data_IF_025187408144
#
_entry.id   IF_025187408144
#
_cell.length_a   1.000
_cell.length_b   1.000
_cell.length_c   1.000
_cell.angle_alpha   90.00
_cell.angle_beta   90.00
_cell.angle_gamma   90.00
#
_symmetry.space_group_name_H-M   'P 1'
#
loop_
_entity.id
_entity.type
_entity.pdbx_description
1 polymer ?
#
# COMPACT_ATOMS: atom_id res chain seq x y z
N UNK A 1 -31.19 -3.37 9.41
CA UNK A 1 -30.87 -4.72 9.97
C UNK A 1 -29.85 -4.38 10.50
N UNK A 2 -29.69 -5.79 11.06
CA UNK A 2 -28.01 -5.34 12.33
C UNK A 2 -27.19 -5.94 10.76
N UNK A 3 -25.88 -5.23 11.03
CA UNK A 3 -24.82 -5.82 10.20
C UNK A 3 -24.35 -7.30 10.59
N UNK A 4 -23.96 -7.94 9.74
CA UNK A 4 -23.31 -8.93 9.53
C UNK A 4 -22.20 -9.19 10.58
N UNK A 5 -21.81 -9.95 11.46
CA UNK A 5 -20.31 -10.11 12.34
C UNK A 5 -19.36 -11.17 11.53
N UNK A 6 -18.59 -10.33 11.42
CA UNK A 6 -17.00 -10.78 10.48
C UNK A 6 -16.62 -12.05 11.30
N UNK A 7 -16.26 -13.53 10.44
CA UNK A 7 -15.64 -14.30 11.03
C UNK A 7 -14.39 -14.76 10.79
N UNK A 8 -13.38 -14.38 11.51
CA UNK A 8 -12.00 -15.04 11.30
C UNK A 8 -11.46 -16.45 11.43
N UNK A 9 -12.09 -17.27 10.26
CA UNK A 9 -11.87 -18.62 9.86
C UNK A 9 -10.82 -18.93 9.28
N UNK A 10 -10.06 -18.19 8.53
CA UNK A 10 -8.71 -17.73 8.07
C UNK A 10 -7.93 -17.19 8.34
N UNK A 11 -6.45 -17.45 8.43
CA UNK A 11 -5.51 -16.52 8.51
C UNK A 11 -5.43 -15.57 7.35
N UNK A 12 -5.26 -14.08 7.83
CA UNK A 12 -5.55 -12.94 7.03
C UNK A 12 -4.49 -12.54 6.77
N UNK A 13 -4.07 -12.49 5.26
CA UNK A 13 -2.89 -11.54 4.47
C UNK A 13 -3.64 -10.20 3.45
N UNK A 14 -3.22 -8.96 3.72
CA UNK A 14 -3.33 -8.08 2.78
C UNK A 14 -2.41 -8.19 1.52
N UNK A 15 -3.19 -8.27 0.50
CA UNK A 15 -2.13 -8.22 -0.72
C UNK A 15 -2.24 -6.43 -1.93
N UNK A 16 -1.88 -6.74 -3.09
CA UNK A 16 -2.58 -6.08 -3.84
C UNK A 16 -1.73 -5.43 -4.84
N UNK A 17 -2.58 -5.26 -6.18
CA UNK A 17 -1.81 -5.49 -7.19
C UNK A 17 -1.43 -3.42 -7.56
N UNK A 18 0.35 -4.29 -8.20
CA UNK A 18 1.11 -2.86 -8.39
C UNK A 18 1.70 -2.64 -10.11
N UNK A 19 1.90 -2.17 -10.81
CA UNK A 19 2.53 -1.93 -11.80
C UNK A 19 2.01 -0.60 -12.74
N UNK A 20 2.49 -0.69 -13.97
CA UNK A 20 2.35 0.76 -14.64
C UNK A 20 0.64 0.41 -15.12
N UNK A 21 0.28 2.06 -15.73
CA UNK A 21 -1.14 2.34 -16.06
C UNK A 21 -1.22 1.75 -17.28
N UNK A 22 -2.27 0.87 -17.87
CA UNK A 22 -3.40 0.41 -18.59
C UNK A 22 -2.40 -1.28 -19.02
N UNK A 23 -1.53 -1.21 -17.52
CA UNK A 23 -1.48 -3.08 -17.46
C UNK A 23 -2.87 -3.89 -17.27
N UNK A 24 -3.43 -3.27 -16.91
CA UNK A 24 -4.62 -4.03 -16.51
C UNK A 24 -4.73 -4.73 -14.98
N UNK A 25 -4.38 -3.69 -14.10
CA UNK A 25 -4.38 -4.18 -12.50
C UNK A 25 -5.82 -4.06 -12.15
N UNK A 26 -6.60 -3.27 -12.71
CA UNK A 26 -8.17 -3.64 -12.14
C UNK A 26 -8.91 -4.19 -12.64
N UNK A 27 -8.56 -4.91 -14.05
CA UNK A 27 -8.70 -6.02 -14.98
C UNK A 27 -8.84 -7.09 -14.08
N UNK A 28 -7.34 -7.12 -13.51
CA UNK A 28 -7.15 -8.68 -12.88
C UNK A 28 -7.49 -8.90 -11.23
N UNK A 29 -7.95 -7.57 -10.71
CA UNK A 29 -8.73 -7.36 -9.31
C UNK A 29 -10.07 -7.92 -9.69
N UNK A 30 -10.97 -7.32 -10.43
CA UNK A 30 -12.01 -7.96 -10.76
C UNK A 30 -12.03 -9.73 -11.46
N UNK A 31 -11.17 -10.45 -12.31
CA UNK A 31 -11.32 -11.17 -12.54
C UNK A 31 -10.95 -12.11 -11.62
N UNK A 32 -10.21 -11.97 -10.35
CA UNK A 32 -10.00 -12.27 -9.06
C UNK A 32 -10.85 -12.81 -8.38
N UNK A 33 -11.97 -11.54 -8.14
CA UNK A 33 -13.00 -11.72 -7.16
C UNK A 33 -13.78 -11.69 -7.96
N UNK A 34 -14.02 -11.99 -8.97
CA UNK A 34 -15.14 -12.94 -10.01
C UNK A 34 -15.11 -14.49 -10.10
N UNK A 35 -13.58 -14.82 -10.12
CA UNK A 35 -13.30 -16.34 -9.67
C UNK A 35 -13.54 -17.00 -8.73
N UNK A 36 -13.08 -16.01 -7.52
CA UNK A 36 -13.33 -16.78 -6.05
C UNK A 36 -15.03 -16.81 -6.18
N UNK A 37 -16.03 -15.66 -6.50
CA UNK A 37 -17.00 -15.91 -6.30
C UNK A 37 -17.63 -16.74 -6.56
N UNK A 38 -17.74 -17.45 -8.11
CA UNK A 38 -18.02 -18.44 -8.73
C UNK A 38 -17.33 -20.07 -7.88
N UNK A 39 -16.39 -19.74 -6.92
CA UNK A 39 -15.93 -20.99 -6.15
C UNK A 39 -16.95 -21.03 -4.66
N UNK A 40 -17.37 -19.29 -4.32
CA UNK A 40 -18.48 -19.38 -2.98
C UNK A 40 -17.15 -18.80 -2.31
N UNK A 41 -16.23 -17.99 -2.74
CA UNK A 41 -15.39 -17.67 -2.08
C UNK A 41 -15.00 -15.83 -1.74
N UNK A 42 -15.98 -15.62 -2.59
CA UNK A 42 -16.09 -13.65 -2.45
C UNK A 42 -17.72 -13.20 -3.12
N UNK A 43 -17.82 -11.91 -2.46
CA UNK A 43 -18.85 -11.45 -3.11
C UNK A 43 -18.48 -11.19 -4.53
N UNK A 44 -19.36 -11.46 -5.11
CA UNK A 44 -19.28 -10.53 -7.29
C UNK A 44 -18.77 -9.46 -6.91
N UNK A 45 -17.77 -8.83 -7.32
CA UNK A 45 -17.34 -7.19 -7.78
C UNK A 45 -16.83 -6.80 -9.42
N UNK A 46 -17.87 -5.96 -10.04
CA UNK A 46 -17.78 -5.86 -10.75
C UNK A 46 -16.58 -4.73 -11.19
N UNK A 47 -15.90 -4.32 -12.46
CA UNK A 47 -15.05 -3.33 -12.74
C UNK A 47 -15.30 -2.27 -12.32
N UNK A 48 -16.86 -1.78 -12.90
CA UNK A 48 -17.35 -0.30 -12.55
C UNK A 48 -17.73 -0.33 -10.69
N UNK A 49 -17.30 -1.39 -9.77
CA UNK A 49 -17.54 -1.22 -8.22
C UNK A 49 -16.01 -0.82 -7.95
N UNK A 50 -15.15 -1.43 -8.82
CA UNK A 50 -13.84 -1.59 -7.74
C UNK A 50 -13.51 0.15 -8.37
N UNK A 51 -13.23 1.05 -9.56
CA UNK A 51 -13.47 1.73 -9.97
C UNK A 51 -14.55 2.95 -10.20
N UNK A 52 -14.83 3.21 -8.70
CA UNK A 52 -16.20 3.74 -8.75
C UNK A 52 -16.17 5.08 -8.51
N UNK A 53 -15.31 6.21 -8.68
CA UNK A 53 -15.46 7.42 -8.91
C UNK A 53 -15.80 8.04 -10.09
N UNK A 54 -16.64 9.18 -10.14
CA UNK A 54 -16.64 9.54 -11.58
C UNK A 54 -15.43 10.08 -12.51
N UNK A 55 -14.73 10.61 -11.56
CA UNK A 55 -13.48 11.15 -12.49
C UNK A 55 -12.43 9.42 -12.75
N UNK A 56 -12.42 8.55 -12.21
CA UNK A 56 -11.70 7.43 -12.41
C UNK A 56 -12.66 6.85 -13.72
N UNK A 57 -13.74 6.52 -14.01
CA UNK A 57 -14.92 6.15 -15.19
C UNK A 57 -14.83 7.13 -16.28
N UNK A 58 -14.46 8.31 -15.85
CA UNK A 58 -14.55 9.22 -17.48
C UNK A 58 -12.86 9.16 -18.08
N UNK A 59 -11.71 9.37 -16.76
CA UNK A 59 -10.27 9.27 -17.61
C UNK A 59 -10.00 7.44 -17.79
N UNK A 60 -10.91 6.57 -17.52
CA UNK A 60 -10.35 5.12 -17.02
C UNK A 60 -8.71 4.20 -16.65
N UNK A 61 -8.63 5.20 -15.65
CA UNK A 61 -7.97 5.31 -14.82
C UNK A 61 -8.51 4.76 -13.19
N UNK A 62 -7.91 4.63 -12.28
CA UNK A 62 -7.61 4.25 -11.15
C UNK A 62 -7.15 5.09 -10.47
N UNK A 63 -7.90 6.19 -9.69
CA UNK A 63 -7.15 7.58 -9.15
C UNK A 63 -6.52 6.32 -7.37
N UNK A 64 -8.05 6.48 -6.72
CA UNK A 64 -7.74 6.14 -5.09
C UNK A 64 -7.58 4.57 -5.18
N UNK A 65 -6.99 4.11 -3.70
CA UNK A 65 -6.90 2.82 -3.76
C UNK A 65 -8.39 2.11 -3.20
N UNK A 66 -8.39 1.39 -4.03
CA UNK A 66 -9.82 0.57 -3.68
C UNK A 66 -9.53 -0.92 -3.12
N UNK A 67 -10.39 -1.21 -2.22
CA UNK A 67 -10.24 -2.38 -1.33
C UNK A 67 -11.32 -3.52 -1.39
N UNK A 68 -11.03 -4.73 -2.00
CA UNK A 68 -12.10 -5.98 -2.25
C UNK A 68 -11.57 -7.14 -1.56
N UNK A 69 -12.59 -7.64 -0.97
CA UNK A 69 -12.35 -8.75 -0.05
C UNK A 69 -12.65 -10.22 -0.80
N UNK A 70 -12.29 -10.87 -0.55
CA UNK A 70 -12.29 -12.26 -1.26
C UNK A 70 -10.94 -13.51 -0.35
N UNK A 71 -11.84 -14.89 -0.66
CA UNK A 71 -11.30 -15.97 0.36
C UNK A 71 -10.14 -17.03 -0.69
N UNK A 72 -9.14 -17.80 -0.84
CA UNK A 72 -8.93 -19.28 -1.08
C UNK A 72 -8.95 -19.93 0.00
N UNK A 73 -9.22 -21.56 -0.62
CA UNK A 73 -9.16 -22.39 0.41
C UNK A 73 -8.01 -22.02 1.89
N UNK A 74 -7.01 -21.63 2.12
CA UNK A 74 -6.07 -21.67 2.68
C UNK A 74 -6.31 -20.03 3.20
N UNK A 75 -6.84 -19.00 3.12
CA UNK A 75 -6.44 -17.43 3.49
C UNK A 75 -7.48 -16.62 3.13
N UNK A 76 -7.79 -15.74 4.03
CA UNK A 76 -8.80 -14.39 3.49
C UNK A 76 -8.05 -13.87 3.35
N UNK A 77 -8.27 -12.66 2.23
CA UNK A 77 -7.14 -11.24 1.77
C UNK A 77 -8.45 -10.62 1.59
N UNK A 78 -7.93 -9.21 1.89
CA UNK A 78 -8.01 -7.48 1.65
C UNK A 78 -6.88 -7.47 0.72
N UNK A 79 -7.61 -6.84 -0.58
CA UNK A 79 -6.37 -6.74 -1.91
C UNK A 79 -6.90 -5.44 -1.75
N UNK A 80 -5.69 -4.57 -2.03
CA UNK A 80 -5.59 -3.28 -2.00
C UNK A 80 -5.40 -2.88 -3.80
N UNK A 81 -6.31 -2.58 -4.99
CA UNK A 81 -6.55 -1.88 -6.29
C UNK A 81 -5.30 -0.61 -6.14
N UNK A 82 -4.13 -0.47 -6.57
CA UNK A 82 -3.30 0.82 -6.19
C UNK A 82 -3.10 1.24 -7.82
N UNK A 83 -3.39 2.56 -7.90
CA UNK A 83 -3.41 3.50 -9.34
C UNK A 83 -1.89 3.23 -10.06
N UNK A 84 -1.89 3.39 -11.28
CA UNK A 84 -0.83 2.67 -11.73
C UNK A 84 -0.18 4.21 -12.42
N UNK A 85 -1.26 5.71 -12.32
CA UNK A 85 -0.23 6.52 -12.78
C UNK A 85 0.73 7.12 -12.41
N UNK A 86 1.74 8.04 -12.39
CA UNK A 86 2.64 8.65 -11.70
C UNK A 86 1.90 10.02 -10.94
N UNK A 87 0.86 10.40 -11.58
CA UNK A 87 0.29 11.60 -10.89
C UNK A 87 -0.32 11.10 -9.55
N UNK A 88 -0.68 9.83 -9.50
CA UNK A 88 -1.70 9.32 -8.09
C UNK A 88 -0.12 8.53 -7.21
N UNK A 89 0.95 8.16 -7.67
CA UNK A 89 1.68 8.02 -6.69
C UNK A 89 1.77 7.82 -4.94
N UNK A 90 1.15 8.87 -4.39
CA UNK A 90 0.98 9.36 -3.12
C UNK A 90 -0.30 7.97 -2.60
N UNK A 91 -1.57 7.73 -3.38
CA UNK A 91 -2.25 6.34 -3.28
C UNK A 91 -1.45 5.31 -3.35
N UNK A 92 -0.57 5.06 -4.58
CA UNK A 92 -0.10 4.15 -4.69
C UNK A 92 0.73 4.12 -3.38
N UNK A 93 1.67 4.49 -2.90
CA UNK A 93 2.70 4.42 -1.43
C UNK A 93 1.93 4.13 -0.57
N UNK A 94 0.72 4.84 -0.60
CA UNK A 94 -0.10 4.40 0.92
C UNK A 94 -0.65 2.60 0.70
N UNK A 95 -1.39 2.80 -0.33
CA UNK A 95 -2.05 1.18 -0.64
C UNK A 95 -0.67 0.71 -1.04
N UNK A 96 0.40 0.34 -1.11
CA UNK A 96 2.16 -0.35 -0.74
C UNK A 96 2.01 -0.73 0.53
N UNK A 97 2.15 0.27 1.59
CA UNK A 97 2.34 0.57 2.55
C UNK A 97 1.28 -0.38 3.26
N UNK A 98 0.35 -1.16 3.09
CA UNK A 98 -0.71 -1.63 3.91
C UNK A 98 -0.34 -3.44 3.23
N UNK A 99 0.24 -3.82 2.14
CA UNK A 99 0.74 -5.01 1.80
C UNK A 99 1.69 -5.73 2.64
N UNK A 100 1.00 -6.90 2.77
CA UNK A 100 2.12 -8.23 3.48
C UNK A 100 2.89 -9.07 2.35
N UNK A 101 2.08 -8.86 1.16
CA UNK A 101 2.88 -9.09 -0.35
C UNK A 101 1.44 -8.63 -1.58
N UNK A 102 2.68 -8.59 -2.51
CA UNK A 102 2.19 -7.57 -3.76
C UNK A 102 2.12 -8.75 -4.78
N UNK A 103 1.15 -8.11 -6.06
CA UNK A 103 0.68 -9.14 -7.51
C UNK A 103 1.58 -7.63 -8.34
N UNK A 104 2.55 -7.87 -9.08
CA UNK A 104 3.09 -6.87 -9.60
C UNK A 104 2.78 -7.75 -11.50
N UNK A 105 1.81 -6.36 -11.68
CA UNK A 105 1.05 -6.96 -13.09
C UNK A 105 1.76 -6.26 -13.83
N UNK A 106 2.21 -6.76 -15.06
CA UNK A 106 2.88 -6.34 -16.57
C UNK A 106 2.07 -7.07 -17.79
N UNK A 107 2.45 -6.05 -18.52
CA UNK A 107 2.09 -6.88 -19.93
C UNK A 107 2.85 -6.95 -20.64
N UNK A 108 3.00 -8.48 -21.31
CA UNK A 108 3.60 -9.01 -22.06
C UNK A 108 3.98 -8.62 -23.31
N UNK A 109 3.21 -7.33 -23.74
CA UNK A 109 3.33 -6.65 -25.00
C UNK A 109 4.31 -5.69 -25.16
N UNK A 110 4.46 -5.01 -23.72
CA UNK A 110 4.70 -3.68 -23.54
C UNK A 110 6.55 -4.01 -22.55
N UNK A 111 6.17 -5.38 -21.78
CA UNK A 111 7.33 -5.32 -21.17
C UNK A 111 7.37 -4.58 -19.77
N UNK A 112 8.30 -4.39 -18.81
CA UNK A 112 8.65 -3.76 -17.72
C UNK A 112 9.15 -2.39 -18.26
N UNK A 113 7.60 -1.15 -17.94
CA UNK A 113 7.68 0.02 -17.92
C UNK A 113 8.19 0.94 -16.96
N UNK A 114 8.44 2.17 -16.89
CA UNK A 114 9.38 3.25 -15.72
C UNK A 114 8.14 3.18 -14.51
N UNK A 115 7.25 3.58 -14.90
CA UNK A 115 6.05 3.02 -13.85
C UNK A 115 6.17 1.58 -12.85
N UNK A 116 6.41 0.96 -13.48
CA UNK A 116 6.95 -0.71 -12.61
C UNK A 116 7.80 -0.62 -12.35
N UNK A 117 8.64 -0.16 -12.47
CA UNK A 117 10.61 -0.07 -11.99
C UNK A 117 9.93 0.68 -10.48
N UNK A 118 9.65 2.06 -10.92
CA UNK A 118 9.16 3.04 -9.67
C UNK A 118 8.66 1.70 -8.52
N UNK A 119 7.31 1.31 -9.10
CA UNK A 119 6.37 0.51 -8.15
C UNK A 119 7.23 -0.72 -7.33
N UNK A 120 8.20 -1.32 -8.03
CA UNK A 120 8.79 -2.23 -7.66
C UNK A 120 9.74 -1.49 -6.21
N UNK A 121 10.39 -0.64 -6.81
CA UNK A 121 11.12 0.31 -5.88
C UNK A 121 10.18 0.69 -4.66
N UNK A 122 9.21 0.88 -4.83
CA UNK A 122 8.50 1.93 -3.61
C UNK A 122 8.32 0.92 -2.73
N UNK A 123 7.60 -0.26 -3.54
CA UNK A 123 7.04 -1.50 -2.78
C UNK A 123 8.34 -1.80 -1.27
N UNK A 124 9.70 -2.10 -2.21
CA UNK A 124 10.55 -2.60 -1.44
C UNK A 124 10.72 -1.70 -0.07
N UNK A 125 10.63 -0.59 -0.64
CA UNK A 125 10.66 0.75 0.48
C UNK A 125 9.38 0.80 1.91
N UNK A 126 8.30 0.55 1.32
CA UNK A 126 7.47 0.60 2.58
C UNK A 126 7.65 -0.84 2.85
N UNK A 127 8.26 -2.12 2.44
CA UNK A 127 8.50 -2.95 3.77
C UNK A 127 7.35 -4.03 2.80
N UNK A 128 7.22 -3.99 1.92
CA UNK A 128 6.12 -5.20 1.11
C UNK A 128 7.55 -5.94 1.33
N UNK A 129 7.30 -7.56 1.56
CA UNK A 129 8.42 -8.61 2.24
C UNK A 129 8.42 -9.68 0.38
N UNK A 130 7.11 -9.56 -0.24
CA UNK A 130 7.73 -10.38 -1.45
C UNK A 130 6.60 -10.15 -2.53
N UNK A 131 6.96 -10.52 -3.74
CA UNK A 131 6.01 -9.93 -4.84
C UNK A 131 5.82 -11.60 -5.71
N UNK A 132 4.60 -11.61 -5.98
CA UNK A 132 4.81 -12.40 -7.49
C UNK A 132 3.88 -11.97 -8.25
N UNK A 133 4.16 -12.21 -9.53
CA UNK A 133 4.19 -11.52 -10.76
C UNK A 133 3.10 -12.04 -11.40
N UNK A 134 2.13 -11.75 -12.43
CA UNK A 134 1.21 -11.89 -13.32
C UNK A 134 1.15 -10.94 -14.53
N UNK A 135 2.06 -12.14 -15.79
CA UNK A 135 2.29 -11.45 -17.23
C UNK A 135 1.29 -11.40 -17.56
N UNK A 136 0.58 -10.50 -17.91
CA UNK A 136 -0.95 -9.84 -18.36
C UNK A 136 -0.80 -10.21 -19.70
N UNK A 137 -1.92 -9.84 -20.58
CA UNK A 137 -1.93 -9.69 -22.24
C UNK A 137 -1.12 -10.72 -22.81
N UNK A 138 -0.97 -12.02 -22.58
CA UNK A 138 -0.48 -12.96 -23.43
C UNK A 138 -0.78 -13.49 -24.45
N UNK A 139 -2.13 -13.09 -24.50
CA UNK A 139 -2.99 -13.32 -25.84
C UNK A 139 -3.34 -12.26 -27.07
N UNK A 140 -2.36 -11.06 -26.80
CA UNK A 140 -1.82 -10.64 -27.64
C UNK A 140 -0.31 -10.63 -28.29
N UNK A 141 0.23 -11.71 -27.72
CA UNK A 141 2.14 -12.06 -28.00
C UNK A 141 1.72 -13.33 -29.19
N UNK A 142 1.62 -13.57 -30.29
CA UNK A 142 2.26 -15.16 -30.56
C UNK A 142 3.31 -15.13 -30.54
N UNK A 143 4.55 -14.73 -29.82
CA UNK A 143 6.00 -14.73 -30.33
C UNK A 143 6.52 -15.48 -28.88
N UNK A 144 6.82 -16.76 -28.69
CA UNK A 144 7.36 -17.11 -27.12
C UNK A 144 8.76 -16.72 -26.46
N UNK A 145 9.68 -16.38 -27.66
CA UNK A 145 10.51 -15.80 -27.68
C UNK A 145 10.46 -14.54 -26.69
N UNK A 146 9.55 -13.72 -27.55
CA UNK A 146 9.61 -12.47 -26.61
C UNK A 146 8.87 -12.33 -25.33
N UNK A 147 8.20 -13.71 -24.95
CA UNK A 147 7.91 -14.02 -23.56
C UNK A 147 8.65 -14.65 -22.67
N UNK A 148 9.52 -15.25 -23.18
CA UNK A 148 10.82 -15.44 -22.17
C UNK A 148 11.47 -14.35 -22.13
N UNK A 149 11.94 -13.36 -23.06
CA UNK A 149 12.55 -11.89 -22.73
C UNK A 149 11.98 -11.51 -21.73
N UNK A 150 10.49 -11.09 -21.44
CA UNK A 150 9.86 -10.37 -20.64
C UNK A 150 9.81 -10.88 -19.13
N UNK A 151 10.16 -12.43 -19.12
CA UNK A 151 10.32 -12.71 -18.22
C UNK A 151 11.66 -12.58 -17.34
N UNK A 152 12.59 -12.99 -18.42
CA UNK A 152 14.03 -12.63 -17.95
C UNK A 152 14.14 -11.27 -17.42
N UNK A 153 13.66 -10.17 -18.26
CA UNK A 153 13.61 -8.49 -17.90
C UNK A 153 13.25 -8.52 -16.03
N UNK A 154 11.72 -9.11 -16.18
CA UNK A 154 11.67 -9.03 -14.78
C UNK A 154 11.97 -9.82 -13.42
N UNK A 155 12.61 -10.59 -13.80
CA UNK A 155 13.70 -11.49 -12.66
C UNK A 155 14.62 -10.71 -12.46
N UNK A 156 15.44 -10.24 -13.47
CA UNK A 156 16.43 -8.89 -13.46
C UNK A 156 15.98 -7.68 -12.52
N UNK A 157 14.79 -7.25 -13.01
CA UNK A 157 14.20 -6.17 -12.02
C UNK A 157 13.82 -6.51 -10.83
N UNK A 158 13.22 -7.60 -10.83
CA UNK A 158 12.44 -8.20 -9.38
C UNK A 158 14.08 -8.31 -8.28
N UNK A 159 15.47 -8.88 -8.97
CA UNK A 159 16.60 -9.18 -8.42
C UNK A 159 17.12 -7.98 -7.67
N UNK A 160 17.56 -6.69 -8.88
CA UNK A 160 18.12 -5.44 -8.65
C UNK A 160 17.18 -4.57 -7.39
N UNK A 161 16.13 -4.59 -7.40
CA UNK A 161 15.28 -4.09 -6.08
C UNK A 161 15.18 -5.22 -4.98
N UNK A 162 16.19 -6.37 -5.09
CA UNK A 162 16.41 -7.50 -4.17
C UNK A 162 15.31 -8.01 -2.96
N UNK A 163 14.30 -8.01 -4.48
CA UNK A 163 13.42 -9.44 -4.33
C UNK A 163 13.90 -10.63 -4.38
N UNK A 164 13.40 -12.20 -4.31
CA UNK A 164 13.62 -12.79 -4.78
C UNK A 164 13.75 -13.32 -6.61
N UNK A 165 13.84 -12.30 -7.55
CA UNK A 165 13.81 -12.39 -8.96
C UNK A 165 13.76 -13.88 -9.38
N UNK A 166 14.87 -14.71 -8.67
CA UNK A 166 15.34 -16.10 -9.50
C UNK A 166 13.96 -17.03 -9.02
N UNK A 167 13.21 -16.65 -7.67
CA UNK A 167 12.29 -17.80 -7.09
C UNK A 167 10.64 -17.31 -7.32
N UNK A 168 10.78 -16.45 -8.04
CA UNK A 168 9.23 -15.19 -8.09
C UNK A 168 8.78 -16.02 -8.93
N UNK A 169 7.39 -16.30 -8.21
CA UNK A 169 6.18 -16.97 -9.41
C UNK A 169 5.92 -16.21 -10.34
N UNK A 170 5.95 -16.16 -11.87
CA UNK A 170 5.77 -15.66 -12.78
C UNK A 170 4.19 -15.95 -13.14
N UNK A 171 3.30 -15.91 -13.41
CA UNK A 171 1.96 -16.37 -13.84
C UNK A 171 1.74 -15.70 -15.18
N UNK A 172 1.68 -16.61 -16.01
CA UNK A 172 1.25 -15.86 -17.62
C UNK A 172 -0.80 -16.08 -18.21
N UNK A 173 -0.77 -14.93 -18.17
CA UNK A 173 -2.52 -15.20 -18.38
C UNK A 173 -3.20 -13.96 -19.33
N UNK A 174 -4.51 -13.93 -19.49
CA UNK A 174 -5.24 -12.88 -19.47
C UNK A 174 -6.12 -12.35 -19.08
N UNK A 175 -5.95 -11.68 -18.09
CA UNK A 175 -7.03 -10.99 -16.88
C UNK A 175 -8.77 -10.58 -17.91
N UNK A 176 -8.31 -10.03 -19.33
CA UNK A 176 -9.56 -10.04 -19.18
C UNK A 176 -10.37 -11.09 -20.35
N UNK A 177 -9.85 -12.02 -20.70
CA UNK A 177 -10.24 -13.38 -21.22
C UNK A 177 -10.67 -14.25 -20.08
N UNK A 178 -10.05 -14.47 -18.95
CA UNK A 178 -10.85 -14.86 -17.62
C UNK A 178 -11.85 -14.15 -17.00
N UNK A 179 -11.93 -12.36 -17.36
CA UNK A 179 -13.24 -11.71 -16.55
C UNK A 179 -14.76 -12.14 -17.33
N UNK A 180 -14.12 -11.98 -18.92
CA UNK A 180 -15.30 -12.40 -19.96
C UNK A 180 -15.87 -13.40 -20.11
N UNK A 181 -14.99 -15.13 -19.91
CA UNK A 181 -15.49 -16.36 -19.64
C UNK A 181 -15.26 -16.55 -18.26
N UNK A 182 -15.87 -16.67 -17.41
CA UNK A 182 -15.82 -16.70 -16.03
C UNK A 182 -15.95 -17.94 -15.67
N UNK A 183 -17.29 -18.75 -16.21
CA UNK A 183 -17.04 -19.91 -16.39
C UNK A 183 -16.51 -20.99 -16.39
N UNK A 184 -15.53 -20.44 -17.77
CA UNK A 184 -14.46 -21.54 -18.67
C UNK A 184 -13.46 -21.83 -17.56
N UNK A 185 -12.67 -23.07 -17.14
CA UNK A 185 -11.77 -23.50 -16.44
C UNK A 185 -10.67 -23.26 -17.19
N UNK A 186 -10.50 -22.83 -18.29
CA UNK A 186 -9.02 -22.87 -19.35
C UNK A 186 -8.49 -21.26 -19.04
N UNK A 187 -9.94 -20.50 -19.33
CA UNK A 187 -9.69 -18.78 -19.31
C UNK A 187 -9.45 -18.49 -17.84
N UNK A 188 -9.89 -18.72 -16.39
CA UNK A 188 -9.78 -18.78 -15.91
C UNK A 188 -8.81 -19.73 -14.71
N UNK A 189 -7.98 -20.65 -15.85
CA UNK A 189 -6.81 -21.59 -14.90
C UNK A 189 -5.39 -20.20 -14.13
N UNK A 190 -4.96 -19.08 -14.87
CA UNK A 190 -4.35 -18.51 -14.63
C UNK A 190 -4.50 -17.80 -13.40
N UNK A 191 -5.79 -16.91 -13.31
CA UNK A 191 -6.12 -16.57 -11.84
C UNK A 191 -6.09 -17.64 -10.87
N UNK A 192 -6.41 -18.62 -11.05
CA UNK A 192 -6.37 -19.91 -10.14
C UNK A 192 -5.05 -20.26 -9.83
N UNK A 193 -4.20 -20.44 -10.44
CA UNK A 193 -2.75 -20.32 -10.32
C UNK A 193 -1.87 -19.20 -9.67
N UNK A 194 -2.06 -18.03 -10.22
CA UNK A 194 -2.11 -17.12 -9.12
C UNK A 194 -2.38 -17.42 -7.73
N UNK A 195 -3.61 -17.42 -7.80
CA UNK A 195 -3.99 -17.31 -6.25
C UNK A 195 -3.13 -18.71 -5.10
N UNK A 196 -3.00 -19.32 -5.77
CA UNK A 196 -2.07 -20.65 -5.62
C UNK A 196 -0.66 -20.33 -5.37
N UNK A 197 0.09 -19.16 -5.95
CA UNK A 197 1.34 -18.50 -6.20
C UNK A 197 1.27 -17.78 -4.92
N UNK A 198 0.06 -17.13 -4.74
CA UNK A 198 0.39 -15.95 -3.75
C UNK A 198 0.18 -17.04 -2.11
N UNK A 199 -0.78 -18.06 -2.19
CA UNK A 199 -0.87 -18.61 -1.07
C UNK A 199 0.14 -19.41 -0.32
N UNK A 200 1.27 -19.96 -1.21
CA UNK A 200 2.43 -20.57 -1.36
C UNK A 200 3.35 -19.81 -1.28
N UNK A 201 3.58 -18.63 -1.59
CA UNK A 201 4.97 -17.81 -1.81
C UNK A 201 4.78 -16.64 -0.68
N UNK A 202 3.49 -15.84 -0.85
CA UNK A 202 3.69 -14.76 0.57
C UNK A 202 3.59 -15.90 1.83
N UNK A 203 4.47 -15.03 2.82
CA UNK A 203 4.74 -15.52 3.92
C UNK A 203 3.42 -15.21 4.72
N UNK A 204 3.07 -16.04 5.75
CA UNK A 204 2.29 -15.41 6.45
C UNK A 204 3.01 -14.25 6.98
N UNK A 205 2.11 -13.01 7.19
CA UNK A 205 2.41 -12.02 8.34
C UNK A 205 2.69 -12.13 9.57
N UNK A 206 3.63 -11.83 10.37
CA UNK A 206 3.42 -12.08 11.98
C UNK A 206 2.91 -10.75 12.39
N UNK A 207 2.42 -11.03 13.22
CA UNK A 207 1.48 -9.16 13.48
C UNK A 207 1.85 -8.84 14.86
N UNK A 208 1.59 -7.44 15.37
CA UNK A 208 2.38 -6.98 16.24
C UNK A 208 1.07 -7.01 17.29
N UNK A 209 0.57 -7.85 17.86
CA UNK A 209 -0.41 -7.95 18.46
C UNK A 209 -0.43 -7.44 19.77
N UNK A 210 0.75 -7.81 20.62
CA UNK A 210 1.74 -7.25 21.67
C UNK A 210 1.92 -5.77 22.12
N UNK A 211 1.79 -4.80 21.18
CA UNK A 211 2.28 -3.93 20.81
C UNK A 211 1.30 -2.83 21.37
N UNK A 212 0.58 -1.50 21.44
CA UNK A 212 -0.04 -0.49 21.62
C UNK A 212 -0.41 0.00 20.65
N UNK A 213 -2.01 -0.23 20.56
CA UNK A 213 -2.62 0.17 19.27
C UNK A 213 -1.94 1.19 18.54
N UNK A 214 -2.08 0.83 17.32
CA UNK A 214 -2.06 2.24 16.48
C UNK A 214 -2.51 2.21 14.67
N UNK A 215 -3.27 2.72 14.08
CA UNK A 215 -3.78 2.80 13.13
C UNK A 215 -3.50 4.26 12.54
N UNK A 216 -2.75 3.83 11.48
CA UNK A 216 -2.37 5.43 10.28
C UNK A 216 -3.98 5.77 9.95
N UNK A 217 -4.62 7.24 9.81
CA UNK A 217 -6.00 7.36 9.34
C UNK A 217 -5.11 7.89 7.72
N UNK A 218 -6.17 6.93 7.13
CA UNK A 218 -6.26 6.65 5.71
C UNK A 218 -7.58 7.36 4.90
N UNK A 219 -8.10 7.76 5.13
CA UNK A 219 -10.11 7.91 4.45
C UNK A 219 -10.49 8.14 6.05
N UNK A 220 -11.46 9.58 5.29
CA UNK A 220 -12.43 9.64 6.80
C UNK A 220 -13.61 10.00 6.11
N UNK A 221 -14.58 9.04 6.82
CA UNK A 221 -15.86 9.46 6.31
C UNK A 221 -16.67 10.03 6.86
N UNK A 222 -18.00 10.68 7.00
CA UNK A 222 -19.06 11.35 7.51
C UNK A 222 -20.35 9.78 7.60
N UNK A 223 -20.70 9.53 8.34
CA UNK A 223 -22.25 8.62 8.36
C UNK A 223 -23.25 9.38 8.84
N UNK A 224 -24.34 9.73 8.07
CA UNK A 224 -25.21 10.00 8.90
C UNK A 224 -26.08 9.50 9.91
N UNK A 225 -26.12 10.00 10.88
CA UNK A 225 -26.87 9.16 12.13
C UNK A 225 -25.76 8.45 13.07
N UNK A 226 -24.23 8.29 12.46
CA UNK A 226 -23.48 7.47 13.20
C UNK A 226 -22.23 8.13 13.32
N UNK A 227 -21.88 9.12 13.19
CA UNK A 227 -20.53 10.02 13.02
C UNK A 227 -19.83 9.84 12.24
N UNK A 228 -18.80 10.60 12.56
CA UNK A 228 -17.47 10.06 11.98
C UNK A 228 -16.50 9.24 11.85
N UNK A 229 -15.75 7.75 10.70
CA UNK A 229 -15.59 6.93 10.75
C UNK A 229 -13.88 7.07 9.99
N UNK A 230 -12.81 6.99 10.69
CA UNK A 230 -11.76 7.09 10.03
C UNK A 230 -11.04 5.46 9.55
N UNK A 231 -10.88 5.31 8.25
CA UNK A 231 -10.42 4.12 8.05
C UNK A 231 -9.25 4.09 7.83
N UNK A 232 -8.05 2.62 8.11
CA UNK A 232 -6.78 2.39 7.99
C UNK A 232 -6.68 0.91 8.22
N UNK A 233 -5.15 0.75 8.04
CA UNK A 233 -4.68 -0.70 8.02
C UNK A 233 -4.05 -0.62 9.74
N UNK A 234 -4.48 -1.55 10.82
CA UNK A 234 -3.80 -1.47 12.25
C UNK A 234 -2.67 -1.63 12.09
N UNK A 235 -1.95 -1.01 12.27
CA UNK A 235 -0.43 -1.33 12.21
C UNK A 235 0.03 -2.06 13.31
N UNK A 236 0.03 -1.97 14.85
CA UNK A 236 -0.24 -2.81 16.18
C UNK A 236 -0.95 -2.52 16.78
N UNK A 237 -1.25 -3.81 17.75
CA UNK A 237 -2.14 -3.99 18.95
C UNK A 237 -3.56 -4.42 18.50
N UNK A 238 -4.46 -3.69 19.27
CA UNK A 238 -5.69 -4.27 19.33
C UNK A 238 -6.37 -3.22 19.65
N UNK A 239 -7.80 -3.29 19.50
CA UNK A 239 -8.98 -2.05 19.61
C UNK A 239 -10.14 -2.65 19.68
N UNK A 240 -11.20 -2.31 20.54
CA UNK A 240 -12.50 -2.78 21.08
C UNK A 240 -13.51 -1.10 21.14
N UNK A 241 -14.63 -1.94 21.04
CA UNK A 241 -15.64 -0.89 20.76
C UNK A 241 -15.86 -0.47 22.40
N UNK A 242 -15.34 0.92 22.84
CA UNK A 242 -15.32 1.46 23.96
C UNK A 242 -14.21 1.60 24.51
N UNK A 243 -13.16 1.36 23.73
CA UNK A 243 -11.67 2.26 24.05
C UNK A 243 -11.43 2.91 24.23
N UNK A 244 -10.54 4.08 24.71
CA UNK A 244 -10.14 5.01 24.47
C UNK A 244 -8.94 5.25 23.64
N UNK A 245 -8.95 6.11 22.71
CA UNK A 245 -7.50 6.75 21.37
C UNK A 245 -7.59 8.24 21.04
N UNK A 246 -5.91 7.96 21.07
CA UNK A 246 -6.11 9.37 20.78
C UNK A 246 -5.47 9.64 19.40
N UNK A 247 -6.01 10.61 18.51
CA UNK A 247 -5.74 11.02 17.44
C UNK A 247 -4.97 12.30 16.98
N UNK A 248 -3.56 11.45 16.44
CA UNK A 248 -2.25 12.47 16.79
C UNK A 248 -1.62 12.80 15.76
N UNK A 249 -1.52 14.21 15.01
CA UNK A 249 0.22 14.47 14.03
C UNK A 249 -1.10 15.53 13.34
N UNK A 250 -0.36 15.92 12.59
CA UNK A 250 -1.43 17.23 11.79
C UNK A 250 -1.32 18.34 12.21
N UNK A 251 -0.57 18.64 13.59
CA UNK A 251 -1.44 19.81 14.45
C UNK A 251 -2.44 19.52 15.42
N UNK A 252 -2.85 18.49 15.60
CA UNK A 252 -4.00 18.21 16.29
C UNK A 252 -3.42 16.97 16.67
N UNK A 253 -4.13 16.93 18.52
CA UNK A 253 -4.13 15.97 19.32
C UNK A 253 -5.51 16.29 20.45
N UNK A 254 -6.19 15.10 20.45
CA UNK A 254 -7.44 14.77 20.87
C UNK A 254 -7.54 13.71 21.19
N UNK A 255 -8.82 13.37 21.93
CA UNK A 255 -9.09 11.59 22.45
C UNK A 255 -10.56 11.68 22.40
N UNK A 256 -10.80 10.63 21.61
CA UNK A 256 -12.18 9.98 21.51
C UNK A 256 -12.09 8.74 22.07
N UNK A 257 -13.57 8.27 22.05
CA UNK A 257 -13.91 6.55 22.37
C UNK A 257 -14.70 6.01 21.23
N UNK A 258 -14.38 5.06 20.70
CA UNK A 258 -14.40 3.88 19.66
C UNK A 258 -15.96 3.76 19.81
N UNK A 259 -16.90 3.81 18.63
CA UNK A 259 -18.04 3.81 19.11
C UNK A 259 -18.50 2.60 18.18
N UNK A 260 -17.55 1.65 17.28
CA UNK A 260 -17.53 0.56 16.51
C UNK A 260 -16.51 0.80 15.60
N UNK A 261 -16.47 -0.69 15.28
CA UNK A 261 -15.51 -1.49 14.66
C UNK A 261 -15.90 -2.05 13.55
N UNK A 262 -15.77 -1.96 12.46
CA UNK A 262 -15.87 -2.59 11.07
C UNK A 262 -15.22 -2.59 10.15
N UNK A 263 -14.79 -4.06 9.24
CA UNK A 263 -14.51 -4.31 8.29
C UNK A 263 -15.06 -4.82 6.69
N UNK A 264 -14.73 -4.74 6.13
CA UNK A 264 -15.69 -4.71 4.77
C UNK A 264 -17.69 -4.67 5.10
N UNK A 265 -18.07 -3.51 5.72
CA UNK A 265 -18.58 -3.45 5.78
C UNK A 265 -19.66 -4.47 7.00
N UNK A 266 -18.99 -5.88 7.47
CA UNK A 266 -19.08 -6.24 8.75
C UNK A 266 -18.72 -5.80 9.95
N UNK A 267 -19.77 -5.98 11.17
CA UNK A 267 -18.92 -5.38 12.58
C UNK A 267 -18.11 -6.59 13.06
N UNK A 268 -16.62 -5.80 13.60
CA UNK A 268 -16.01 -6.42 14.60
C UNK A 268 -15.95 -6.53 15.95
N UNK A 269 -15.80 -7.84 16.75
CA UNK A 269 -16.29 -7.69 18.30
C UNK A 269 -14.55 -6.98 18.86
N UNK A 270 -13.29 -7.04 18.05
CA UNK A 270 -12.28 -6.66 18.42
C UNK A 270 -11.26 -6.68 16.96
N UNK A 271 -11.06 -5.26 16.62
CA UNK A 271 -9.85 -5.34 15.68
C UNK A 271 -8.38 -5.58 16.14
N UNK A 272 -7.70 -5.76 15.21
CA UNK A 272 -6.18 -6.13 15.24
C UNK A 272 -5.29 -6.09 14.52
N UNK A 273 -3.98 -6.25 14.25
CA UNK A 273 -2.81 -5.78 13.63
C UNK A 273 -3.11 -6.40 12.42
N UNK A 274 -3.37 -5.35 11.45
CA UNK A 274 -3.13 -6.21 10.02
C UNK A 274 -4.68 -6.12 9.54
N UNK A 275 -5.90 -5.50 9.88
CA UNK A 275 -7.19 -5.55 9.79
C UNK A 275 -6.75 -3.87 9.18
N UNK A 276 -7.61 -4.21 7.74
CA UNK A 276 -8.13 -3.22 7.22
C UNK A 276 -9.37 -2.33 7.90
N UNK A 277 -9.40 -1.78 8.80
CA UNK A 277 -10.93 -0.90 9.39
C UNK A 277 -11.30 -0.23 9.62
N UNK A 278 -12.49 0.36 9.78
CA UNK A 278 -13.26 1.73 9.82
C UNK A 278 -13.32 1.91 11.44
N UNK A 279 -12.95 2.32 12.26
CA UNK A 279 -13.20 3.10 13.59
C UNK A 279 -14.49 4.14 12.89
N UNK A 280 -15.46 3.94 13.92
CA UNK A 280 -16.56 5.26 14.21
C UNK A 280 -16.19 5.69 15.78
N UNK A 281 -15.78 6.86 15.85
CA UNK A 281 -15.50 7.65 16.67
C UNK A 281 -16.54 8.96 17.17
N UNK A 282 -16.83 8.91 18.72
CA UNK A 282 -17.59 9.81 19.42
C UNK A 282 -17.07 11.31 19.26
N UNK A 283 -18.00 11.75 18.64
CA UNK A 283 -17.57 13.24 19.47
C UNK A 283 -16.29 13.98 18.34
N UNK A 284 -16.36 13.38 17.42
CA UNK A 284 -15.49 13.88 16.16
C UNK A 284 -16.25 14.32 14.66
N UNK A 285 -15.98 15.20 14.97
CA UNK A 285 -16.30 16.04 12.93
C UNK A 285 -15.31 15.61 12.13
N UNK A 286 -16.01 15.51 10.98
CA UNK A 286 -15.22 15.13 9.63
C UNK A 286 -13.90 15.64 9.94
N UNK A 287 -14.35 17.51 9.89
CA UNK A 287 -12.55 18.37 9.93
C UNK A 287 -11.81 18.04 10.98
N UNK A 288 -12.30 17.33 12.01
CA UNK A 288 -11.05 17.43 12.91
C UNK A 288 -10.09 15.94 12.74
N UNK A 289 -10.71 15.06 11.89
CA UNK A 289 -10.13 14.04 11.88
C UNK A 289 -9.68 14.08 10.21
N UNK A 290 -7.77 14.26 10.24
CA UNK A 290 -7.49 14.31 8.60
C UNK A 290 -6.30 12.55 8.31
N UNK A 291 -6.28 12.86 7.27
CA UNK A 291 -5.26 11.38 6.42
C UNK A 291 -3.87 12.23 6.94
N UNK A 292 -2.68 11.35 7.78
CA UNK A 292 -1.88 11.35 7.73
C UNK A 292 -1.73 11.39 9.57
N UNK A 293 -3.03 11.81 10.18
CA UNK A 293 -2.90 11.50 11.93
C UNK A 293 -2.90 9.78 12.13
N UNK A 294 -2.93 9.63 13.31
CA UNK A 294 -2.72 8.42 13.77
C UNK A 294 -4.29 8.57 14.48
N UNK A 295 -4.67 7.11 14.85
CA UNK A 295 -5.06 6.73 16.12
C UNK A 295 -4.48 5.59 17.16
N UNK A 296 -4.51 6.24 18.01
CA UNK A 296 -3.19 5.42 19.12
C UNK A 296 -3.72 5.14 20.35
N UNK A 297 -3.24 3.87 21.05
CA UNK A 297 -3.21 4.08 22.33
C UNK A 297 -2.91 5.35 23.17
N UNK A 298 -3.09 5.71 24.68
CA UNK A 298 -3.24 6.89 24.78
C UNK A 298 -1.31 6.68 24.93
N UNK A 299 -1.14 8.17 25.23
CA UNK A 299 0.31 8.25 25.25
C UNK A 299 1.30 7.27 24.90
N UNK A 300 1.14 6.40 23.89
CA UNK A 300 1.70 5.48 23.18
C UNK A 300 2.78 5.65 21.87
N UNK A 301 2.31 6.70 21.79
CA UNK A 301 2.62 7.58 20.21
C UNK A 301 2.92 9.03 20.73
N UNK A 302 4.04 9.89 20.00
CA UNK A 302 3.77 11.48 20.36
C UNK A 302 4.27 12.51 18.90
N UNK A 303 3.68 13.61 18.92
CA UNK A 303 3.93 14.27 17.28
C UNK A 303 5.15 14.92 17.24
N UNK A 304 6.16 15.03 16.31
CA UNK A 304 7.31 15.41 16.10
C UNK A 304 7.03 15.93 14.86
N UNK A 305 8.64 17.05 14.95
CA UNK A 305 8.88 17.73 13.75
C UNK A 305 10.30 17.44 13.36
N UNK A 306 11.47 17.26 14.50
CA UNK A 306 12.60 17.22 14.30
C UNK A 306 13.13 15.66 14.43
N UNK A 307 14.15 15.06 13.85
CA UNK A 307 14.42 13.93 14.09
C UNK A 307 16.03 14.03 12.78
N UNK A 308 16.41 12.64 13.57
CA UNK A 308 17.72 12.16 12.31
C UNK A 308 17.24 11.24 11.89
N UNK A 309 17.98 10.63 10.67
CA UNK A 309 17.56 9.57 10.18
C UNK A 309 18.72 9.37 9.04
N UNK A 310 19.15 8.16 8.71
CA UNK A 310 19.84 6.90 7.78
C UNK A 310 18.94 7.30 6.24
N UNK A 311 19.22 7.97 5.76
CA UNK A 311 19.06 8.28 4.06
C UNK A 311 20.33 7.78 3.03
N UNK A 312 19.20 6.56 2.19
CA UNK A 312 20.05 6.30 1.05
C UNK A 312 19.39 7.74 -0.39
N UNK A 313 20.75 7.79 -0.91
CA UNK A 313 19.55 8.52 -2.29
C UNK A 313 20.16 8.00 -2.96
N UNK A 314 18.60 7.96 -4.01
CA UNK A 314 18.28 7.26 -5.53
C UNK A 314 19.77 7.42 -6.46
N UNK A 315 19.79 6.68 -7.24
CA UNK A 315 20.39 7.23 -8.36
C UNK A 315 20.06 7.37 -9.43
N UNK A 316 20.62 7.86 -10.34
CA UNK A 316 19.80 8.19 -11.60
C UNK A 316 19.26 7.55 -12.52
N UNK A 317 19.74 5.79 -12.41
CA UNK A 317 19.50 4.46 -12.63
C UNK A 317 18.64 4.10 -12.24
N UNK A 318 18.61 4.46 -10.79
CA UNK A 318 17.30 3.72 -9.98
C UNK A 318 15.90 4.68 -9.99
N UNK A 319 15.67 5.82 -10.91
CA UNK A 319 14.62 6.94 -11.35
C UNK A 319 15.11 8.18 -10.54
N UNK A 320 15.77 8.11 -9.51
CA UNK A 320 16.07 9.13 -8.17
C UNK A 320 16.73 10.22 -9.15
N UNK A 321 17.29 11.22 -8.49
CA UNK A 321 18.34 12.27 -9.12
C UNK A 321 19.76 12.14 -9.74
N UNK A 322 20.06 12.95 -10.36
CA UNK A 322 20.95 13.57 -11.12
C UNK A 322 22.10 14.06 -10.73
N UNK A 323 21.66 15.46 -9.93
CA UNK A 323 22.37 16.05 -9.08
C UNK A 323 22.42 15.84 -8.06
N UNK A 324 23.34 16.33 -7.37
CA UNK A 324 23.59 16.48 -5.69
C UNK A 324 23.19 17.69 -5.56
N UNK A 325 22.45 17.57 -3.71
CA UNK A 325 21.47 18.76 -3.40
C UNK A 325 22.59 19.12 -1.84
N UNK A 326 22.26 20.03 -1.36
CA UNK A 326 23.18 20.72 -0.84
C UNK A 326 22.31 20.80 0.49
N UNK A 327 22.91 21.77 1.83
CA UNK A 327 22.16 21.88 3.15
C UNK A 327 20.87 22.98 2.65
N UNK A 328 20.01 22.57 3.45
CA UNK A 328 18.41 23.51 3.45
C UNK A 328 17.68 22.81 2.15
N UNK A 329 18.10 21.27 1.46
CA UNK A 329 17.12 21.35 0.85
C UNK A 329 15.75 20.77 1.40
N UNK A 330 15.17 21.02 0.51
CA UNK A 330 13.31 21.15 0.85
C UNK A 330 12.63 19.96 -0.17
N UNK A 331 12.75 18.30 0.71
CA UNK A 331 12.10 17.52 -0.27
C UNK A 331 10.32 17.28 0.23
N UNK A 332 9.71 16.98 -0.47
CA UNK A 332 8.37 16.20 0.92
C UNK A 332 8.82 14.76 1.43
N UNK A 333 8.73 14.03 2.72
CA UNK A 333 8.69 13.34 2.99
C UNK A 333 7.29 12.73 3.43
N UNK A 334 7.53 11.79 2.71
CA UNK A 334 6.12 10.67 2.88
C UNK A 334 6.46 9.39 3.82
N UNK A 335 5.55 9.82 4.91
CA UNK A 335 5.26 8.90 6.40
C UNK A 335 3.70 8.28 6.35
N UNK A 336 3.71 6.33 6.38
CA UNK A 336 2.65 6.37 6.24
C UNK A 336 1.31 6.28 5.25
N UNK A 337 0.42 7.61 5.57
CA UNK A 337 -0.80 7.74 4.88
C UNK A 337 -0.70 9.08 4.44
N UNK A 338 0.58 10.13 4.74
CA UNK A 338 1.21 11.03 4.58
C UNK A 338 2.07 12.12 4.01
N UNK A 339 2.26 13.24 3.70
CA UNK A 339 3.28 13.73 2.85
C UNK A 339 4.01 15.31 3.82
N UNK A 340 4.67 15.39 3.99
CA UNK A 340 5.18 16.36 4.73
C UNK A 340 6.57 16.85 4.04
N UNK A 341 6.52 18.52 4.23
CA UNK A 341 7.72 19.53 3.29
C UNK A 341 8.42 19.54 4.68
N UNK A 342 10.31 18.80 4.70
CA UNK A 342 10.89 19.36 5.28
C UNK A 342 12.00 19.91 4.97
N UNK A 343 13.06 20.54 6.56
CA UNK A 343 14.28 21.28 5.69
C UNK A 343 15.52 20.31 5.95
N UNK A 344 16.43 19.76 5.00
CA UNK A 344 17.12 19.26 5.63
C UNK A 344 18.73 20.00 6.07
N UNK A 345 19.00 19.01 7.12
CA UNK A 345 20.71 19.85 7.99
C UNK A 345 21.64 18.73 7.57
N UNK A 346 22.79 19.06 6.73
CA UNK A 346 23.12 17.76 6.70
C UNK A 346 24.04 17.87 7.74
N UNK A 347 25.48 16.53 8.39
CA UNK A 347 26.06 16.88 9.47
C UNK A 347 27.35 17.69 8.91
N UNK A 348 28.05 18.33 10.14
CA UNK A 348 29.31 18.97 9.83
C UNK A 348 30.35 18.21 8.84
N UNK A 349 31.30 19.66 7.97
CA UNK A 349 32.03 18.70 7.05
C UNK A 349 31.24 18.50 5.70
N UNK A 350 30.60 18.08 5.94
CA UNK A 350 29.51 17.85 4.11
C UNK A 350 28.70 18.53 3.99
N UNK A 351 29.43 18.84 2.78
CA UNK A 351 29.04 20.28 1.69
C UNK A 351 27.83 19.94 1.34
N UNK A 352 27.80 18.58 0.52
CA UNK A 352 26.94 18.08 -0.32
C UNK A 352 26.32 16.51 -0.24
N UNK A 353 25.54 16.34 -1.13
CA UNK A 353 25.08 15.02 -0.84
C UNK A 353 25.00 14.38 -2.70
N UNK A 354 25.92 12.89 -2.89
CA UNK A 354 25.54 12.38 -4.41
C UNK A 354 24.69 11.52 -4.08
N UNK A 355 24.06 11.00 -5.51
CA UNK A 355 23.05 9.91 -5.86
C UNK A 355 24.22 9.08 -5.72
N UNK A 356 23.59 8.08 -4.94
CA UNK A 356 24.25 6.74 -4.57
C UNK A 356 25.03 6.94 -3.23
N UNK A 357 24.78 7.79 -2.93
CA UNK A 357 25.16 7.99 -1.16
C UNK A 357 24.17 7.62 -0.08
N UNK A 358 24.89 7.36 1.43
CA UNK A 358 24.44 7.15 2.32
C UNK A 358 25.02 8.02 3.29
N UNK A 359 23.76 8.81 3.78
CA UNK A 359 23.59 10.06 4.55
C UNK A 359 23.15 9.94 5.97
N UNK A 360 23.79 9.74 7.31
CA UNK A 360 22.95 10.60 8.52
C UNK A 360 22.54 11.91 8.25
N UNK A 361 20.94 12.18 8.31
CA UNK A 361 20.82 13.90 8.03
C UNK A 361 19.98 14.28 9.20
N UNK A 362 19.63 15.31 9.80
CA UNK A 362 18.72 15.82 10.48
C UNK A 362 17.71 16.59 9.48
N UNK A 363 16.23 16.86 10.26
CA UNK A 363 15.40 17.07 9.59
C UNK A 363 14.30 17.46 10.57
N UNK A 364 13.87 18.95 9.69
CA UNK A 364 12.93 19.46 10.71
C UNK A 364 11.50 19.71 9.33
N UNK A 365 10.32 19.12 9.76
CA UNK A 365 8.94 19.09 9.38
C UNK A 365 8.41 20.05 9.62
N UNK A 366 7.62 21.03 8.67
CA UNK A 366 6.98 22.22 8.70
C UNK A 366 5.32 21.84 9.46
N UNK A 367 5.30 20.53 9.19
CA UNK A 367 4.22 20.17 10.58
C UNK A 367 4.20 18.55 11.29
N UNK A 368 4.04 19.22 12.44
CA UNK A 368 4.46 17.68 12.88
C UNK A 368 3.48 16.00 12.97
N UNK A 369 4.24 15.18 12.84
CA UNK A 369 3.54 14.08 12.47
C UNK A 369 3.86 13.25 13.76
N UNK A 370 2.99 12.33 13.87
CA UNK A 370 3.19 11.34 14.58
C UNK A 370 4.10 10.03 14.37
N UNK A 371 5.20 10.25 15.38
CA UNK A 371 6.66 9.56 14.80
C UNK A 371 7.37 8.80 15.89
N UNK A 372 8.28 7.62 15.69
CA UNK A 372 8.63 6.65 16.33
C UNK A 372 9.98 6.25 15.41
N UNK A 373 10.91 5.66 16.65
CA UNK A 373 12.18 5.92 16.20
C UNK A 373 12.21 4.13 15.43
N UNK A 374 12.76 3.87 14.44
CA UNK A 374 12.70 3.13 13.39
C UNK A 374 11.72 3.22 11.81
N UNK A 375 10.69 4.20 12.27
CA UNK A 375 9.56 4.88 11.21
C UNK A 375 10.70 5.11 9.79
N UNK A 376 10.07 4.28 8.59
CA UNK A 376 10.57 4.26 7.47
C UNK A 376 9.66 5.73 6.84
N UNK A 377 10.39 6.16 5.66
CA UNK A 377 10.05 7.60 4.71
C UNK A 377 10.61 7.29 3.47
N UNK A 378 9.74 7.71 2.74
CA UNK A 378 10.50 7.88 1.19
C UNK A 378 10.61 9.32 0.99
N UNK A 379 11.54 10.22 0.52
CA UNK A 379 11.80 11.54 0.02
C UNK A 379 11.80 11.41 -1.56
N UNK A 380 10.87 12.50 -1.86
CA UNK A 380 10.43 13.10 -3.59
C UNK A 380 10.34 14.49 -3.99
N UNK A 381 10.45 14.71 -4.53
CA UNK A 381 10.99 16.11 -5.62
C UNK A 381 10.22 15.98 -6.68
N UNK A 382 9.46 16.86 -7.63
CA UNK A 382 8.93 17.19 -8.78
C UNK A 382 9.01 15.81 -9.54
N UNK A 383 7.79 14.90 -8.42
CA UNK A 383 7.26 14.03 -8.98
C UNK A 383 8.37 12.54 -8.79
N UNK A 384 9.15 12.66 -8.64
CA UNK A 384 10.31 11.23 -8.52
C UNK A 384 10.65 11.17 -6.73
N UNK A 385 10.91 9.75 -6.82
CA UNK A 385 11.24 9.19 -5.40
C UNK A 385 13.00 9.72 -5.55
N UNK A 386 13.46 10.40 -4.54
CA UNK A 386 14.94 10.63 -5.02
C UNK A 386 15.33 10.13 -3.41
N UNK A 387 14.86 9.33 -2.51
CA UNK A 387 15.79 8.85 -1.51
C UNK A 387 14.90 8.15 -0.88
N UNK A 388 15.24 6.75 0.42
CA UNK A 388 14.05 6.49 1.14
C UNK A 388 15.46 6.76 2.14
N UNK A 389 14.62 6.43 3.50
CA UNK A 389 14.84 6.65 4.87
C UNK A 389 14.82 6.20 6.08
N UNK A 390 15.06 5.97 7.19
CA UNK A 390 14.67 5.19 8.90
C UNK A 390 14.91 6.28 9.57
N UNK A 391 14.19 6.69 10.65
CA UNK A 391 14.59 7.63 11.33
C UNK A 391 15.40 6.54 12.83
N UNK A 392 16.18 7.63 12.93
CA UNK A 392 17.31 6.75 13.89
C UNK A 392 16.93 7.22 15.11
N UNK A 393 16.60 8.64 15.17
CA UNK A 393 16.37 9.23 16.56
C UNK A 393 15.33 10.64 16.57
N UNK A 394 14.94 10.59 17.38
CA UNK A 394 13.70 11.95 17.46
C UNK A 394 14.49 12.72 18.70
N UNK A 395 14.30 13.99 17.84
CA UNK A 395 14.52 15.51 18.59
C UNK A 395 13.87 16.06 18.96
N UNK A 396 13.68 16.55 20.20
CA UNK A 396 13.02 17.22 20.94
C UNK A 396 12.82 18.95 20.37
#
# INVERSE_FOLDING_TARGET
>A
MAKEVFKRNKPHCNIGTIGHVDHGKTTLTAAITQTQANLGLAEQRSFDTIDNAPEEKERGITIQTSHVEYETANRHYAHVDCPGHADYIKNMITGAAQMDGGILVVSAADGPMPQTREHVLLARQVNVPSLVVFMNKVDQVDDEELLELVEMELRDLLSEYKFDGDNTPIIMGSALKALENPDDAEATKCITELMEACDSFIPQPKRALDKPFLMPVEDVFSITGRGTVGTGRIESGKIKVGDEVELIGMGSDMTTTITGVEMFQKTLNEGEAGDNAGLLMRGIEKDDLKRGMVAAAKGSITPHTKFKANVYVLKKEEGGRHTPFFNNYRPQFYFRTTDVTGVVTLPEGTEMVMPGDNVEMSVELITPIAMNQELRFAIREGGHTVGAGVVTSIEN
#
